data_IF_902128873354
#
_entry.id   IF_902128873354
#
_cell.length_a   1.000
_cell.length_b   1.000
_cell.length_c   1.000
_cell.angle_alpha   90.00
_cell.angle_beta   90.00
_cell.angle_gamma   90.00
#
_symmetry.space_group_name_H-M   'P 1'
#
loop_
_entity.id
_entity.type
_entity.pdbx_description
1 polymer ?
#
# COMPACT_ATOMS: atom_id res chain seq x y z
N UNK A 1 -11.30 2.98 7.14
CA UNK A 1 -11.31 1.54 7.90
C UNK A 1 -9.94 1.32 7.53
N UNK A 2 -9.45 0.64 8.64
CA UNK A 2 -8.31 0.22 8.71
C UNK A 2 -8.06 -1.06 8.50
N UNK A 3 -6.82 -1.05 7.57
CA UNK A 3 -6.48 -2.44 6.40
C UNK A 3 -5.56 -2.84 6.69
N UNK A 4 -4.77 -4.03 6.63
CA UNK A 4 -3.36 -3.85 6.38
C UNK A 4 -2.95 -4.58 4.68
N UNK A 5 -2.19 -3.61 5.04
CA UNK A 5 -1.00 -4.12 3.63
C UNK A 5 0.07 -4.43 3.80
N UNK A 6 -0.43 -6.13 3.13
CA UNK A 6 1.32 -6.66 2.77
C UNK A 6 1.79 -6.55 1.43
N UNK A 7 3.07 -6.35 1.63
CA UNK A 7 4.01 -5.72 0.73
C UNK A 7 5.28 -7.29 0.71
N UNK A 8 5.51 -8.08 -0.72
CA UNK A 8 5.92 -8.83 -0.91
C UNK A 8 7.28 -8.97 -1.34
N UNK A 9 8.69 -9.81 -1.26
CA UNK A 9 9.64 -9.67 -2.16
C UNK A 9 9.28 -9.59 -3.41
N UNK A 10 8.42 -10.34 -3.82
CA UNK A 10 8.21 -10.87 -5.38
C UNK A 10 7.18 -9.02 -5.92
N UNK A 11 6.93 -8.18 -4.84
CA UNK A 11 6.41 -6.93 -5.54
C UNK A 11 7.34 -6.49 -6.08
N UNK A 12 8.69 -6.60 -5.93
CA UNK A 12 10.28 -5.99 -6.11
C UNK A 12 10.70 -6.40 -7.10
N UNK A 13 10.58 -7.85 -7.66
CA UNK A 13 10.58 -8.34 -9.24
C UNK A 13 9.97 -7.88 -9.97
N UNK A 14 8.94 -7.34 -9.69
CA UNK A 14 7.55 -6.73 -10.82
C UNK A 14 7.56 -5.53 -10.72
N UNK A 15 7.46 -4.56 -9.83
CA UNK A 15 7.82 -3.51 -9.82
C UNK A 15 9.25 -2.59 -10.55
N UNK A 16 9.12 -1.52 -10.41
CA UNK A 16 10.00 -0.54 -11.13
C UNK A 16 9.93 0.28 -9.55
N UNK A 17 11.65 0.62 -8.93
CA UNK A 17 11.40 1.51 -8.23
C UNK A 17 11.42 3.16 -9.09
N UNK A 18 11.19 4.47 -8.18
CA UNK A 18 10.80 5.51 -8.84
C UNK A 18 9.68 5.70 -9.62
N UNK A 19 8.68 4.60 -9.83
CA UNK A 19 7.83 4.73 -10.33
C UNK A 19 6.42 4.63 -9.94
N UNK A 20 5.57 5.57 -9.59
CA UNK A 20 4.39 6.51 -8.42
C UNK A 20 3.32 4.83 -9.18
N UNK A 21 2.96 5.11 -9.93
CA UNK A 21 1.85 3.98 -10.62
C UNK A 21 2.66 2.48 -11.09
N UNK A 22 3.97 1.98 -10.35
CA UNK A 22 4.26 1.12 -11.07
C UNK A 22 5.41 0.38 -9.92
N UNK A 23 5.46 0.44 -8.71
CA UNK A 23 6.29 0.55 -7.67
C UNK A 23 5.91 -0.57 -7.32
N UNK A 24 6.86 -1.49 -6.37
CA UNK A 24 6.31 -2.54 -5.32
C UNK A 24 5.30 -2.34 -4.19
N UNK A 25 4.65 -0.94 -3.51
CA UNK A 25 4.00 -0.52 -2.88
C UNK A 25 2.47 -0.15 -3.44
N UNK A 26 2.68 -0.06 -5.17
CA UNK A 26 1.58 0.08 -5.64
C UNK A 26 1.18 -1.18 -6.18
N UNK A 27 1.76 -1.91 -6.20
CA UNK A 27 1.59 -3.55 -6.57
C UNK A 27 0.83 -4.06 -5.69
N UNK A 28 1.39 -3.77 -4.22
CA UNK A 28 0.96 -4.57 -3.15
C UNK A 28 -0.82 -3.40 -2.99
N UNK A 29 -0.61 -2.07 -2.79
CA UNK A 29 -2.15 -1.63 -3.32
C UNK A 29 -3.08 -2.14 -3.97
N UNK A 30 -2.80 -2.37 -5.00
CA UNK A 30 -3.45 -2.93 -6.01
C UNK A 30 -4.47 -4.33 -5.29
N UNK A 31 -4.13 -4.64 -4.84
CA UNK A 31 -4.33 -5.92 -3.87
C UNK A 31 -5.56 -5.78 -3.26
N UNK A 32 -5.73 -4.97 -2.60
CA UNK A 32 -6.37 -3.74 -1.54
C UNK A 32 -7.95 -2.88 -2.32
N UNK A 33 -7.42 -2.42 -3.51
CA UNK A 33 -8.50 -1.40 -3.69
C UNK A 33 -9.06 -1.71 -4.53
N UNK A 34 -10.59 -1.45 -4.96
CA UNK A 34 -11.02 -1.66 -6.22
C UNK A 34 -10.23 -0.98 -7.41
N UNK A 35 -10.65 -2.02 -8.26
CA UNK A 35 -10.03 -1.91 -9.88
C UNK A 35 -10.11 -0.64 -10.56
N UNK A 36 -11.87 0.15 -9.97
CA UNK A 36 -12.07 1.87 -10.80
C UNK A 36 -11.26 2.30 -9.73
N UNK A 37 -10.23 2.45 -8.68
CA UNK A 37 -9.47 3.23 -7.77
C UNK A 37 -7.94 3.08 -8.30
N UNK A 38 -7.76 4.12 -9.09
CA UNK A 38 -6.21 5.14 -9.18
C UNK A 38 -5.42 5.25 -7.74
N UNK A 39 -4.60 5.03 -8.07
CA UNK A 39 -3.23 5.40 -6.76
C UNK A 39 -2.13 5.62 -7.28
N UNK A 40 -1.84 6.94 -6.70
CA UNK A 40 -0.25 7.13 -6.68
C UNK A 40 0.42 7.25 -5.34
N UNK A 41 1.52 6.59 -5.70
CA UNK A 41 2.90 6.54 -4.38
C UNK A 41 3.70 7.35 -4.44
N UNK A 42 3.48 8.19 -3.53
CA UNK A 42 4.83 8.97 -2.80
C UNK A 42 5.63 8.36 -1.82
N UNK A 43 6.57 9.24 -1.62
CA UNK A 43 7.30 8.74 -0.51
C UNK A 43 6.71 9.09 0.51
N UNK A 44 6.03 9.47 0.88
CA UNK A 44 5.44 9.69 2.44
C UNK A 44 3.81 9.90 2.66
N UNK A 45 3.58 9.69 1.81
CA UNK A 45 1.64 9.22 0.82
C UNK A 45 1.67 8.59 0.11
N UNK A 46 0.71 7.74 0.10
CA UNK A 46 -0.55 7.32 -1.15
C UNK A 46 -1.79 8.58 -1.15
N UNK A 47 -1.86 9.15 -2.93
CA UNK A 47 -2.93 9.32 -3.50
C UNK A 47 -4.14 8.52 -3.88
N UNK A 48 -5.27 8.72 -3.58
CA UNK A 48 -6.24 8.06 -4.35
C UNK A 48 -6.92 8.66 -4.83
N UNK A 49 -8.01 8.12 -5.75
CA UNK A 49 -8.77 8.92 -6.99
C UNK A 49 -9.47 7.89 -7.32
N UNK A 50 -10.93 7.81 -7.24
CA UNK A 50 -11.84 7.14 -8.18
C UNK A 50 -11.53 7.08 -9.39
N UNK A 51 -12.04 6.35 -9.93
CA UNK A 51 -11.97 6.28 -11.64
C UNK A 51 -12.79 7.23 -11.86
N UNK A 52 -12.41 8.16 -13.38
CA UNK A 52 -13.33 9.10 -13.68
C UNK A 52 -14.07 8.35 -14.57
N UNK A 53 -15.41 8.46 -14.24
CA UNK A 53 -16.56 8.53 -14.72
C UNK A 53 -17.24 9.89 -15.08
N UNK A 54 -17.33 10.32 -16.59
CA UNK A 54 -17.42 11.04 -16.90
C UNK A 54 -18.90 11.76 -16.17
N UNK A 55 -19.80 10.74 -16.26
CA UNK A 55 -21.05 10.91 -15.79
C UNK A 55 -21.57 11.43 -14.54
N UNK A 56 -20.81 10.95 -13.34
CA UNK A 56 -21.28 10.70 -11.99
C UNK A 56 -20.08 11.68 -11.35
N UNK A 57 -21.04 11.68 -10.36
CA UNK A 57 -20.62 13.00 -9.11
C UNK A 57 -18.92 13.40 -8.69
N UNK A 58 -18.73 13.90 -9.14
CA UNK A 58 -16.69 14.04 -8.45
C UNK A 58 -16.93 13.75 -7.33
N UNK A 59 -15.94 12.72 -6.78
CA UNK A 59 -15.83 12.41 -5.51
C UNK A 59 -14.23 12.52 -5.49
N UNK A 60 -13.71 13.88 -4.78
CA UNK A 60 -12.35 14.09 -4.23
C UNK A 60 -11.27 13.00 -4.13
N UNK A 61 -10.45 13.21 -4.64
CA UNK A 61 -8.97 12.14 -3.99
C UNK A 61 -8.81 12.96 -3.17
N UNK A 62 -8.25 11.53 -1.93
CA UNK A 62 -7.62 11.50 -0.93
C UNK A 62 -5.98 11.23 -0.65
N UNK A 63 -5.57 12.00 0.05
CA UNK A 63 -3.99 11.63 0.50
C UNK A 63 -4.47 10.49 2.05
N UNK A 64 -3.47 9.34 1.76
CA UNK A 64 -3.23 8.57 2.99
C UNK A 64 -2.22 8.95 3.44
N UNK A 65 -1.39 8.84 4.50
CA UNK A 65 -0.06 9.33 5.32
C UNK A 65 0.18 7.45 4.94
N UNK A 66 1.33 7.79 4.81
CA UNK A 66 2.20 5.91 5.08
C UNK A 66 2.67 5.83 6.54
N UNK A 67 2.91 4.82 7.50
CA UNK A 67 3.81 5.13 8.01
C UNK A 67 5.52 4.74 8.03
N UNK A 68 6.28 5.54 8.60
CA UNK A 68 7.53 5.30 8.80
C UNK A 68 8.13 4.39 8.38
N UNK A 69 7.89 3.49 8.54
CA UNK A 69 9.09 2.35 8.45
C UNK A 69 8.30 1.93 6.48
N UNK A 70 7.74 1.92 6.64
CA UNK A 70 6.85 2.05 4.65
C UNK A 70 7.96 2.92 3.94
N UNK A 71 7.41 4.26 4.49
CA UNK A 71 8.74 5.32 4.18
C UNK A 71 9.86 5.27 3.92
N UNK A 72 11.10 4.06 4.85
CA UNK A 72 11.77 3.89 4.83
C UNK A 72 12.13 2.63 3.88
N UNK A 73 11.33 1.73 3.55
CA UNK A 73 11.07 0.89 2.35
C UNK A 73 11.14 1.47 1.23
N UNK A 74 10.46 2.45 0.99
CA UNK A 74 10.16 3.28 -0.27
C UNK A 74 11.48 3.79 -0.79
N UNK A 75 12.09 4.47 0.51
CA UNK A 75 13.30 5.46 -0.14
C UNK A 75 14.28 4.45 -0.30
N UNK A 76 14.55 3.61 0.45
CA UNK A 76 15.66 2.54 -0.06
C UNK A 76 15.39 1.74 -1.47
N UNK A 77 14.41 1.42 -2.27
CA UNK A 77 14.37 0.41 -2.95
C UNK A 77 14.69 1.65 -3.92
N UNK A 78 13.66 3.36 -3.93
CA UNK A 78 13.78 4.24 -5.07
C UNK A 78 15.37 4.78 -5.28
N UNK A 79 15.98 4.64 -4.07
CA UNK A 79 17.30 5.47 -4.39
C UNK A 79 18.61 4.77 -4.63
N UNK A 80 18.33 3.10 -3.75
CA UNK A 80 19.44 1.63 -3.63
C UNK A 80 18.81 0.46 -4.60
N UNK A 81 17.81 0.47 -4.77
CA UNK A 81 17.51 -0.95 -6.01
C UNK A 81 17.16 -1.75 -4.72
N UNK A 82 16.91 -1.78 -3.32
CA UNK A 82 16.58 -2.84 -2.12
C UNK A 82 15.32 -2.92 -2.02
N UNK A 83 15.22 -4.43 -2.01
CA UNK A 83 14.00 -5.34 -1.62
C UNK A 83 14.19 -5.77 -0.09
N UNK A 84 12.82 -6.37 0.37
CA UNK A 84 12.73 -6.67 1.23
C UNK A 84 13.01 -8.46 1.62
N UNK A 85 13.65 -8.32 2.77
CA UNK A 85 13.93 -10.07 3.02
C UNK A 85 12.55 -11.09 2.68
N UNK A 86 11.33 -10.64 3.45
CA UNK A 86 10.27 -11.45 4.03
C UNK A 86 8.96 -10.28 3.60
N UNK A 87 7.53 -10.82 3.65
CA UNK A 87 6.23 -10.22 3.21
C UNK A 87 6.41 -9.12 4.62
N UNK A 88 6.24 -8.07 4.92
CA UNK A 88 6.00 -6.80 5.63
C UNK A 88 4.53 -6.17 5.76
N UNK A 89 3.86 -6.17 6.91
CA UNK A 89 2.39 -5.99 6.62
C UNK A 89 2.19 -5.11 8.03
N UNK A 90 1.76 -3.74 6.76
CA UNK A 90 1.21 -2.48 7.29
C UNK A 90 0.04 -2.25 7.51
N UNK A 91 -0.54 -1.07 8.67
CA UNK A 91 -2.19 -0.81 8.50
C UNK A 91 -1.53 0.52 8.08
N UNK A 92 -3.07 0.46 7.23
CA UNK A 92 -3.25 2.24 6.53
C UNK A 92 -4.66 2.29 6.96
N UNK A 93 -5.06 3.10 6.79
CA UNK A 93 -6.81 3.69 7.47
C UNK A 93 -7.41 4.57 5.66
N UNK A 94 -8.00 3.76 5.00
CA UNK A 94 -8.21 3.69 3.73
C UNK A 94 -10.02 4.22 3.96
N UNK A 95 -10.55 4.95 3.30
CA UNK A 95 -12.01 5.10 3.39
C UNK A 95 -12.06 3.95 2.53
N UNK A 96 -13.66 3.19 3.09
CA UNK A 96 -14.03 2.02 2.47
C UNK A 96 -14.72 1.79 1.11
N UNK A 97 -14.82 2.93 0.76
CA UNK A 97 -15.20 3.21 -0.55
C UNK A 97 -14.13 3.29 -2.00
N UNK A 98 -13.12 3.15 -0.87
CA UNK A 98 -11.70 2.89 -2.14
C UNK A 98 -11.56 1.59 -1.99
N UNK A 99 -12.10 0.66 -0.99
CA UNK A 99 -12.00 -1.01 -1.09
C UNK A 99 -12.35 -2.07 -1.82
N UNK A 100 -12.05 -2.85 -1.93
CA UNK A 100 -12.23 -4.13 -2.41
C UNK A 100 -13.53 -4.28 -1.33
N UNK A 101 -14.99 -4.69 -2.03
CA UNK A 101 -16.25 -5.13 -1.00
C UNK A 101 -15.88 -6.61 0.59
N UNK A 102 -14.65 -7.21 -0.14
CA UNK A 102 -14.40 -8.64 0.51
C UNK A 102 -13.27 -7.99 1.35
N UNK A 103 -12.83 -6.49 1.96
CA UNK A 103 -12.29 -6.05 2.74
C UNK A 103 -12.73 -6.13 4.28
N UNK A 104 -11.75 -7.09 5.34
CA UNK A 104 -12.35 -6.71 6.64
C UNK A 104 -11.49 -5.70 7.38
N UNK A 105 -11.78 -5.42 8.16
CA UNK A 105 -11.12 -4.50 9.37
C UNK A 105 -9.79 -4.88 9.56
N UNK A 106 -8.99 -4.73 9.53
CA UNK A 106 -7.46 -5.16 10.55
C UNK A 106 -6.71 -4.53 11.88
N UNK A 107 -6.65 -5.42 12.78
CA UNK A 107 -6.21 -4.79 14.05
C UNK A 107 -4.77 -4.15 13.75
N UNK A 108 -4.53 -3.25 13.18
CA UNK A 108 -3.24 -2.75 13.23
C UNK A 108 -2.26 -2.93 13.77
N UNK A 109 -2.32 -3.06 15.16
CA UNK A 109 -1.22 -3.42 16.25
C UNK A 109 -1.20 -4.52 16.12
N UNK A 110 -2.00 -5.87 15.55
CA UNK A 110 -2.01 -7.27 16.10
C UNK A 110 -0.76 -7.66 14.61
N UNK A 111 -1.02 -6.92 13.28
CA UNK A 111 -0.65 -7.40 11.99
C UNK A 111 0.50 -7.11 12.33
N UNK A 112 1.59 -5.81 12.90
CA UNK A 112 2.65 -5.53 12.97
C UNK A 112 3.16 -6.09 13.71
N UNK A 113 3.31 -6.81 14.98
CA UNK A 113 3.19 -7.77 15.85
C UNK A 113 3.59 -9.12 15.45
N UNK A 114 2.32 -9.13 14.55
CA UNK A 114 2.86 -10.71 14.40
C UNK A 114 3.59 -10.44 12.97
N UNK A 115 3.64 -9.82 12.13
CA UNK A 115 5.24 -9.78 11.13
C UNK A 115 6.42 -9.82 11.75
N UNK A 116 6.26 -8.84 12.98
CA UNK A 116 7.83 -9.00 13.72
C UNK A 116 8.06 -10.70 14.93
N UNK A 117 7.13 -10.78 14.84
CA UNK A 117 7.17 -12.57 15.64
C UNK A 117 7.61 -13.20 14.93
N UNK A 118 7.32 -13.21 13.38
CA UNK A 118 7.16 -14.55 12.14
C UNK A 118 8.74 -14.17 12.26
N UNK A 119 9.14 -13.02 11.49
CA UNK A 119 10.74 -12.30 11.44
C UNK A 119 11.75 -12.76 12.42
N UNK A 120 11.27 -12.73 13.59
CA UNK A 120 12.03 -13.24 14.70
C UNK A 120 12.24 -14.71 14.61
N UNK A 121 11.38 -15.52 14.88
CA UNK A 121 10.93 -16.50 14.67
C UNK A 121 12.19 -17.33 13.10
N UNK A 122 12.12 -16.53 11.81
CA UNK A 122 13.23 -17.52 11.05
C UNK A 122 14.33 -17.06 11.33
#
# INVERSE_FOLDING_TARGET
>A
MKVALTIRPDDFLVGFPCNPFDCPTHIALRRLLRSDVNCIVQQDYIFLVPSYDATESFTPGVNIALPEELQEIIYDNDIWGHSIAGPMTFTLDIPKEFLREDMEEAQAINDVVAWEKATQAA
#
